data_IF_445030451429
#
_entry.id   IF_445030451429
#
_cell.length_a   1.000
_cell.length_b   1.000
_cell.length_c   1.000
_cell.angle_alpha   90.00
_cell.angle_beta   90.00
_cell.angle_gamma   90.00
#
_symmetry.space_group_name_H-M   'P 1'
#
loop_
_entity.id
_entity.type
_entity.pdbx_description
1 polymer ?
#
# COMPACT_ATOMS: atom_id res chain seq x y z
N UNK A 1 -9.28 -18.88 0.51
CA UNK A 1 -9.92 -19.29 -0.38
C UNK A 1 -9.45 -20.45 -1.47
N UNK A 2 -10.24 -21.51 -2.23
CA UNK A 2 -10.04 -22.00 -3.43
C UNK A 2 -9.82 -21.39 -4.51
N UNK A 3 -8.48 -21.31 -5.02
CA UNK A 3 -8.21 -20.99 -6.56
C UNK A 3 -8.79 -21.14 -7.42
N UNK A 4 -10.19 -21.91 -7.56
CA UNK A 4 -11.14 -22.36 -8.42
C UNK A 4 -12.76 -21.29 -7.92
N UNK A 5 -12.54 -20.93 -6.88
CA UNK A 5 -13.56 -19.98 -7.06
C UNK A 5 -13.30 -18.52 -6.87
N UNK A 6 -11.84 -18.15 -7.06
CA UNK A 6 -11.47 -17.03 -7.29
C UNK A 6 -11.74 -16.93 -8.97
N UNK A 7 -11.30 -17.91 -9.62
CA UNK A 7 -11.42 -17.94 -11.36
C UNK A 7 -12.85 -17.76 -11.70
N UNK A 8 -13.61 -18.45 -10.71
CA UNK A 8 -15.05 -18.31 -11.35
C UNK A 8 -15.77 -16.97 -11.15
N UNK A 9 -15.14 -16.64 -10.16
CA UNK A 9 -16.05 -15.13 -9.80
C UNK A 9 -15.27 -13.96 -10.50
N UNK A 10 -13.91 -14.22 -11.36
CA UNK A 10 -13.06 -13.62 -11.66
C UNK A 10 -13.64 -13.40 -13.14
N UNK A 11 -14.05 -14.65 -14.00
CA UNK A 11 -14.93 -14.94 -15.12
C UNK A 11 -16.17 -14.12 -15.02
N UNK A 12 -17.26 -14.33 -14.56
CA UNK A 12 -18.35 -13.60 -14.11
C UNK A 12 -18.18 -12.25 -14.00
N UNK A 13 -16.83 -11.57 -13.22
CA UNK A 13 -17.00 -10.09 -13.02
C UNK A 13 -16.20 -9.70 -14.68
N UNK A 14 -15.38 -10.31 -15.42
CA UNK A 14 -14.84 -9.78 -16.81
C UNK A 14 -16.60 -10.03 -17.52
N UNK A 15 -17.42 -10.79 -17.92
CA UNK A 15 -18.87 -11.11 -18.32
C UNK A 15 -18.91 -9.75 -18.15
N UNK A 16 -20.04 -9.58 -17.07
CA UNK A 16 -20.55 -8.49 -16.56
C UNK A 16 -19.82 -7.17 -17.00
N UNK A 17 -18.29 -6.71 -16.26
CA UNK A 17 -17.98 -5.37 -17.52
C UNK A 17 -18.26 -5.46 -18.62
N UNK A 18 -18.08 -6.25 -19.56
CA UNK A 18 -18.30 -6.64 -21.00
C UNK A 18 -19.66 -5.86 -20.93
N UNK A 19 -20.73 -6.69 -20.58
CA UNK A 19 -21.89 -5.92 -20.76
C UNK A 19 -22.19 -4.43 -20.80
N UNK A 20 -21.49 -3.69 -20.26
CA UNK A 20 -21.54 -2.03 -19.58
C UNK A 20 -19.87 -1.83 -20.46
N UNK A 21 -19.24 -2.78 -21.95
CA UNK A 21 -18.72 -1.65 -22.72
C UNK A 21 -17.23 -1.51 -21.83
N UNK A 22 -16.52 -2.53 -20.38
CA UNK A 22 -15.72 -2.52 -19.91
C UNK A 22 -14.90 -3.39 -20.22
N UNK A 23 -13.00 -3.11 -21.04
CA UNK A 23 -12.82 -4.09 -20.92
C UNK A 23 -11.71 -4.36 -20.08
N UNK A 24 -12.02 -5.58 -18.85
CA UNK A 24 -11.59 -5.59 -17.72
C UNK A 24 -9.86 -5.79 -17.64
N UNK A 25 -9.40 -6.25 -19.32
CA UNK A 25 -8.31 -7.06 -19.82
C UNK A 25 -7.63 -5.53 -19.97
N UNK A 26 -7.75 -4.77 -20.59
CA UNK A 26 -7.29 -3.33 -20.46
C UNK A 26 -7.22 -2.50 -19.52
N UNK A 27 -8.24 -2.82 -18.77
CA UNK A 27 -8.23 -1.71 -17.47
C UNK A 27 -6.89 -2.04 -16.37
N UNK A 28 -6.94 -3.66 -16.41
CA UNK A 28 -5.59 -4.04 -15.32
C UNK A 28 -4.20 -4.26 -15.95
N UNK A 29 -4.35 -3.88 -17.61
CA UNK A 29 -3.39 -3.51 -17.93
C UNK A 29 -2.88 -2.02 -17.98
N UNK A 30 -3.54 -1.67 -17.98
CA UNK A 30 -3.55 0.24 -17.42
C UNK A 30 -3.61 0.50 -16.13
N UNK A 31 -3.98 -0.17 -14.99
CA UNK A 31 -4.06 -0.71 -13.31
C UNK A 31 -2.20 -0.28 -13.44
N UNK A 32 -1.73 -1.52 -14.14
CA UNK A 32 -0.40 -1.54 -13.50
C UNK A 32 0.67 -0.46 -13.88
N UNK A 33 0.26 0.40 -14.74
CA UNK A 33 1.16 1.31 -15.38
C UNK A 33 1.20 2.75 -14.18
N UNK A 34 -0.03 2.84 -13.26
CA UNK A 34 0.37 3.96 -11.62
C UNK A 34 1.16 3.32 -10.61
N UNK A 35 2.00 3.93 -10.96
CA UNK A 35 2.51 3.62 -9.44
C UNK A 35 2.40 4.85 -8.56
N UNK A 36 2.37 4.50 -6.91
CA UNK A 36 2.07 4.74 -5.60
C UNK A 36 2.99 4.86 -5.43
N UNK A 37 2.90 5.91 -5.03
CA UNK A 37 4.05 6.29 -4.00
C UNK A 37 4.05 6.11 -2.68
N UNK A 38 4.44 5.19 -1.75
CA UNK A 38 4.35 4.70 -0.40
C UNK A 38 5.21 5.69 -0.07
N UNK A 39 4.50 6.19 1.68
CA UNK A 39 5.31 7.54 2.27
C UNK A 39 5.99 6.68 3.03
N UNK A 40 7.15 6.66 3.59
CA UNK A 40 7.91 5.77 4.07
C UNK A 40 8.18 6.38 5.57
N UNK A 41 7.65 7.28 6.35
CA UNK A 41 7.43 8.00 8.08
C UNK A 41 6.56 7.05 8.41
N UNK A 42 5.51 5.91 7.73
CA UNK A 42 4.68 5.39 8.44
C UNK A 42 5.56 4.05 9.15
N UNK A 43 6.68 3.91 8.41
CA UNK A 43 7.46 2.69 9.15
C UNK A 43 8.34 2.86 10.36
N UNK A 44 8.26 4.23 10.84
CA UNK A 44 8.84 4.58 12.03
C UNK A 44 8.17 5.61 13.14
N UNK A 45 6.58 5.77 12.46
CA UNK A 45 5.91 6.92 13.52
C UNK A 45 6.89 8.29 13.02
N UNK A 46 7.22 8.83 11.64
CA UNK A 46 7.10 9.84 11.79
C UNK A 46 8.39 10.36 12.66
N UNK A 47 9.33 9.52 13.15
CA UNK A 47 10.65 9.66 13.82
C UNK A 47 12.07 10.02 12.86
N UNK A 48 12.12 9.82 11.81
CA UNK A 48 13.43 9.81 11.28
C UNK A 48 14.61 9.34 11.76
N UNK A 49 15.58 9.39 11.23
CA UNK A 49 17.46 8.58 11.73
C UNK A 49 17.89 9.79 12.29
N UNK A 50 17.88 11.08 12.06
CA UNK A 50 18.67 12.13 12.77
C UNK A 50 18.88 12.24 14.50
N UNK A 51 20.11 12.77 14.61
CA UNK A 51 20.63 12.63 15.52
C UNK A 51 20.44 13.41 17.16
N UNK A 52 19.10 14.73 16.46
CA UNK A 52 19.02 15.87 16.48
C UNK A 52 18.04 16.13 18.29
N UNK A 53 17.51 14.95 18.31
CA UNK A 53 16.25 14.74 19.08
C UNK A 53 15.42 15.38 19.50
N UNK A 54 14.97 16.20 18.27
CA UNK A 54 13.87 16.18 18.21
C UNK A 54 12.49 15.65 17.89
N UNK A 55 11.46 14.83 18.86
CA UNK A 55 10.55 14.31 18.28
C UNK A 55 9.79 14.93 17.44
N UNK A 56 9.16 14.25 16.26
CA UNK A 56 8.10 15.18 15.23
C UNK A 56 7.55 16.74 16.05
N UNK A 57 8.20 17.59 15.13
CA UNK A 57 7.98 19.31 15.79
C UNK A 57 7.17 19.07 14.16
N UNK A 58 6.34 20.48 14.15
CA UNK A 58 5.46 20.92 13.35
C UNK A 58 4.03 20.79 13.96
N UNK A 59 3.79 20.10 14.61
CA UNK A 59 2.12 19.51 14.69
C UNK A 59 1.86 18.05 14.01
N UNK A 60 2.74 17.21 13.84
CA UNK A 60 2.59 15.78 13.29
C UNK A 60 2.38 14.89 14.64
N UNK A 61 1.65 13.96 14.74
CA UNK A 61 1.96 13.10 15.92
C UNK A 61 1.43 11.64 15.12
N UNK A 62 2.25 10.44 15.88
CA UNK A 62 1.72 9.48 15.41
C UNK A 62 1.33 8.70 16.99
N UNK A 63 0.43 8.33 16.90
CA UNK A 63 -0.16 7.98 18.15
C UNK A 63 -0.39 6.10 18.63
N UNK A 64 -0.44 5.62 19.77
CA UNK A 64 -0.12 4.57 19.98
C UNK A 64 1.48 3.64 20.23
N UNK A 65 1.58 2.83 20.78
CA UNK A 65 2.72 2.03 21.05
C UNK A 65 2.71 0.66 20.56
N UNK A 66 2.33 0.34 19.55
CA UNK A 66 2.40 -0.79 18.60
C UNK A 66 3.73 -1.15 18.12
N UNK A 67 4.69 -2.24 19.00
CA UNK A 67 6.05 -2.64 18.44
C UNK A 67 6.21 -3.04 16.85
N UNK A 68 7.27 -3.25 16.78
CA UNK A 68 7.63 -3.42 15.51
C UNK A 68 7.93 -2.06 14.54
N UNK A 69 8.46 -0.98 14.83
CA UNK A 69 8.59 0.45 13.98
C UNK A 69 10.39 0.09 13.84
N UNK A 70 10.74 0.49 12.78
CA UNK A 70 12.31 0.62 12.24
C UNK A 70 12.65 1.32 12.90
N UNK A 71 13.63 1.22 13.32
CA UNK A 71 15.03 1.78 13.94
C UNK A 71 16.03 2.13 13.78
N UNK A 72 15.98 2.57 12.64
CA UNK A 72 17.48 2.46 11.46
C UNK A 72 16.62 2.66 10.08
N UNK A 73 17.72 3.16 8.99
CA UNK A 73 17.32 3.08 7.64
C UNK A 73 17.89 1.28 7.28
N UNK A 74 18.30 0.58 7.90
CA UNK A 74 17.92 -0.90 6.78
C UNK A 74 16.97 -1.56 7.74
N UNK A 75 16.30 -1.21 8.81
CA UNK A 75 15.11 -1.78 9.15
C UNK A 75 13.55 -1.63 8.23
N UNK A 76 13.73 0.02 8.02
CA UNK A 76 12.59 0.61 6.83
C UNK A 76 13.12 0.14 5.65
N UNK A 77 14.00 -0.45 5.04
CA UNK A 77 13.80 -0.74 3.46
C UNK A 77 13.32 -1.91 3.25
N UNK A 78 13.34 -3.49 4.26
CA UNK A 78 12.85 -4.59 4.72
C UNK A 78 11.39 -4.89 4.35
#
# INVERSE_FOLDING_TARGET
>A
MKSAQIEKSFRLAVERYGEIGVNVKAALERLRRFSISLHCWQGDDVRGFEKTGSAADGGLVATGNYPGRARNPEELRR
#
